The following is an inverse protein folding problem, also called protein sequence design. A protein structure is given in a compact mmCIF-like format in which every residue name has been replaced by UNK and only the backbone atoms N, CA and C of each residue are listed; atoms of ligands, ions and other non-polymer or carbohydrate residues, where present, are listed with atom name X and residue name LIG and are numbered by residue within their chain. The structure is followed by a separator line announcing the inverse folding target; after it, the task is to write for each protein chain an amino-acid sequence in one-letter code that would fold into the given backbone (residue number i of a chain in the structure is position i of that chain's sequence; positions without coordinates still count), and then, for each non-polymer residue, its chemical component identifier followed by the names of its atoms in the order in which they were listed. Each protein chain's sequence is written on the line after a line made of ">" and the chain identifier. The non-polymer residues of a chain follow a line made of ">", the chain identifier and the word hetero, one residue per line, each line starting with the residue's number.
data_IF_977073985471
#
_entry.id   IF_977073985471
#
_cell.length_a   1.000
_cell.length_b   1.000
_cell.length_c   1.000
_cell.angle_alpha   90.00
_cell.angle_beta   90.00
_cell.angle_gamma   90.00
#
_symmetry.space_group_name_H-M   'P 1'
#
loop_
_entity.id
_entity.type
_entity.pdbx_description
1 polymer ?
#
# COMPACT_ATOMS: atom_id res chain seq x y z
N UNK A 1 25.28 38.50 13.55
CA UNK A 1 25.44 37.29 14.20
C UNK A 1 24.25 36.93 13.72
N UNK A 2 23.81 35.62 13.60
CA UNK A 2 22.84 34.68 12.12
C UNK A 2 21.97 33.55 13.26
N UNK A 3 20.96 33.84 14.00
CA UNK A 3 20.15 33.28 14.43
C UNK A 3 19.36 31.96 13.40
N UNK A 4 20.02 30.47 13.84
CA UNK A 4 20.22 29.84 12.85
C UNK A 4 18.77 29.23 13.48
N UNK A 5 17.34 29.08 12.93
CA UNK A 5 16.06 28.76 12.32
C UNK A 5 16.38 27.60 13.26
N UNK A 6 16.14 26.92 14.21
CA UNK A 6 15.82 25.03 14.25
C UNK A 6 14.47 24.76 13.45
N UNK A 7 14.53 24.22 12.75
CA UNK A 7 13.47 23.16 11.84
C UNK A 7 12.43 22.81 12.91
N UNK A 8 11.53 22.55 12.40
CA UNK A 8 10.46 21.71 13.56
C UNK A 8 10.58 20.45 13.07
N UNK A 9 10.75 19.60 14.16
CA UNK A 9 10.86 17.99 14.18
C UNK A 9 9.81 17.82 13.35
N UNK A 10 10.12 16.52 13.05
CA UNK A 10 9.02 15.70 12.30
C UNK A 10 8.92 14.25 12.73
N UNK A 11 7.25 14.89 13.96
CA UNK A 11 7.17 13.75 15.41
C UNK A 11 5.86 13.64 14.97
N UNK A 12 5.47 12.62 14.77
CA UNK A 12 3.87 11.82 15.24
C UNK A 12 2.77 11.27 14.36
N UNK A 13 3.34 11.34 13.08
CA UNK A 13 2.26 10.56 12.07
C UNK A 13 2.96 9.39 11.44
N UNK A 14 4.18 8.56 11.59
CA UNK A 14 5.14 7.46 11.25
C UNK A 14 4.88 6.54 12.52
N UNK A 15 4.59 7.04 13.61
CA UNK A 15 4.86 5.66 14.63
C UNK A 15 3.28 5.05 14.52
N UNK A 16 2.18 6.08 14.30
CA UNK A 16 1.01 5.44 14.57
C UNK A 16 0.62 4.45 13.31
N UNK A 17 1.23 4.78 11.86
CA UNK A 17 1.09 3.70 10.93
C UNK A 17 1.45 2.16 11.08
N UNK A 18 3.12 3.08 11.63
CA UNK A 18 3.62 1.62 11.84
C UNK A 18 3.13 0.59 12.57
N UNK A 19 2.67 1.03 13.78
CA UNK A 19 2.24 0.48 14.67
C UNK A 19 0.79 -0.79 14.50
N UNK A 20 -0.27 0.19 13.64
CA UNK A 20 -1.53 -0.97 13.05
C UNK A 20 -0.49 -1.56 11.96
N UNK A 21 0.39 -1.38 11.19
CA UNK A 21 0.87 -1.98 10.46
C UNK A 21 1.37 -3.50 11.12
N UNK A 22 1.94 -3.58 12.13
CA UNK A 22 2.61 -4.81 13.02
C UNK A 22 1.20 -5.21 13.63
N UNK A 23 -0.01 -4.83 14.19
CA UNK A 23 -1.05 -5.33 14.38
C UNK A 23 -1.77 -6.29 13.83
N UNK A 24 -1.71 -5.21 12.23
CA UNK A 24 -2.01 -6.23 11.10
C UNK A 24 -1.31 -7.95 10.76
N UNK A 25 0.10 -7.39 10.66
CA UNK A 25 0.52 -8.58 10.55
C UNK A 25 0.46 -9.71 11.65
N UNK A 26 0.47 -8.96 12.80
CA UNK A 26 0.71 -10.31 13.75
C UNK A 26 -0.95 -11.23 13.68
N UNK A 27 -2.27 -10.28 13.33
CA UNK A 27 -3.51 -10.72 13.41
C UNK A 27 -3.39 -11.66 12.22
N UNK A 28 -2.96 -11.40 11.13
CA UNK A 28 -2.98 -11.98 9.91
C UNK A 28 -1.82 -13.62 10.03
N UNK A 29 -0.92 -13.24 10.94
CA UNK A 29 0.18 -14.54 10.94
C UNK A 29 -1.00 -15.86 11.46
N UNK A 30 -1.25 -14.61 13.22
CA UNK A 30 -1.97 -15.91 13.86
C UNK A 30 -3.07 -16.59 13.55
N UNK A 31 -3.65 -15.61 12.17
CA UNK A 31 -4.93 -16.75 11.56
C UNK A 31 -4.58 -17.88 10.73
N UNK A 32 -3.63 -17.75 9.77
CA UNK A 32 -3.29 -18.34 9.17
C UNK A 32 -2.19 -19.61 9.54
N UNK A 33 -1.89 -19.29 10.29
CA UNK A 33 -1.09 -20.49 11.08
C UNK A 33 -2.28 -21.17 12.18
N UNK A 34 -3.26 -21.09 12.30
CA UNK A 34 -4.66 -21.32 13.74
C UNK A 34 -4.55 -23.17 13.31
N UNK A 35 -3.77 -23.95 13.90
CA UNK A 35 -4.34 -25.64 14.15
C UNK A 35 -5.70 -26.23 14.18
N UNK A 36 -6.21 -25.24 15.43
CA UNK A 36 -7.82 -25.35 14.95
C UNK A 36 -8.97 -25.10 14.60
N UNK A 37 -8.65 -24.93 13.31
CA UNK A 37 -9.51 -24.45 11.56
C UNK A 37 -9.48 -26.16 11.11
N UNK A 38 -10.48 -26.83 11.33
CA UNK A 38 -10.27 -28.06 10.15
C UNK A 38 -9.87 -27.93 8.81
N UNK A 39 -9.36 -29.32 7.76
CA UNK A 39 -8.80 -29.03 6.84
C UNK A 39 -9.60 -28.86 5.64
N UNK A 40 -11.28 -29.19 6.39
CA UNK A 40 -12.51 -29.43 5.06
C UNK A 40 -12.80 -27.42 5.40
N UNK A 41 -12.73 -27.21 6.65
CA UNK A 41 -12.72 -25.74 6.54
C UNK A 41 -12.32 -24.93 5.59
N UNK A 42 -10.53 -25.18 5.71
CA UNK A 42 -9.39 -24.42 5.01
C UNK A 42 -9.89 -24.62 3.32
N UNK A 43 -9.84 -26.16 3.24
CA UNK A 43 -9.90 -26.17 2.25
C UNK A 43 -11.35 -25.66 1.08
N UNK A 44 -12.78 -25.35 1.90
CA UNK A 44 -13.86 -24.96 1.30
C UNK A 44 -13.31 -23.17 1.19
N UNK A 45 -12.50 -22.87 2.19
CA UNK A 45 -12.02 -21.25 1.74
C UNK A 45 -11.22 -20.94 1.01
N UNK A 46 -10.04 -21.86 0.66
CA UNK A 46 -8.85 -22.02 0.20
C UNK A 46 -8.79 -20.65 -0.46
N UNK A 47 -9.58 -20.00 -1.33
CA UNK A 47 -9.69 -18.90 -2.07
C UNK A 47 -8.98 -17.41 -0.96
N UNK A 48 -9.96 -17.87 0.17
CA UNK A 48 -9.70 -16.62 1.09
C UNK A 48 -8.78 -16.61 1.75
N UNK A 49 -8.36 -17.33 2.32
CA UNK A 49 -6.97 -17.71 2.85
C UNK A 49 -6.04 -17.33 2.29
N UNK A 50 -5.63 -17.49 0.55
CA UNK A 50 -4.97 -17.58 -0.55
C UNK A 50 -5.02 -15.65 -0.30
N UNK A 51 -5.68 -15.30 -0.30
CA UNK A 51 -6.16 -13.56 -0.65
C UNK A 51 -5.01 -13.03 0.83
N UNK A 52 -5.82 -13.54 2.16
CA UNK A 52 -5.11 -13.50 3.10
C UNK A 52 -3.71 -13.29 2.93
N UNK A 53 -3.13 -14.57 2.35
CA UNK A 53 -1.54 -14.72 2.50
C UNK A 53 -1.24 -13.52 2.00
N UNK A 54 -1.74 -13.28 0.89
CA UNK A 54 -1.32 -11.74 0.09
C UNK A 54 -1.16 -10.62 0.55
N UNK A 55 -2.27 -10.24 1.40
CA UNK A 55 -2.58 -9.12 2.21
C UNK A 55 -1.03 -9.33 3.39
N UNK A 56 -0.76 -10.63 4.06
CA UNK A 56 0.89 -10.76 4.64
C UNK A 56 1.94 -10.18 3.74
N UNK A 57 1.97 -10.88 2.89
CA UNK A 57 3.27 -10.40 1.68
C UNK A 57 3.32 -9.16 1.28
N UNK A 58 2.02 -8.32 1.50
CA UNK A 58 2.62 -7.01 1.02
C UNK A 58 2.86 -6.09 2.19
N UNK A 59 2.35 -6.50 3.19
CA UNK A 59 3.00 -5.61 4.77
C UNK A 59 4.44 -6.09 4.66
N UNK A 60 4.58 -7.34 4.39
CA UNK A 60 5.94 -8.00 5.11
C UNK A 60 6.94 -7.27 3.80
N UNK A 61 6.75 -7.00 2.89
CA UNK A 61 7.65 -6.49 1.68
C UNK A 61 7.57 -5.17 1.48
N UNK A 62 6.93 -4.29 2.44
CA UNK A 62 6.67 -2.76 2.32
C UNK A 62 5.88 -2.15 1.53
N UNK A 63 5.27 -3.22 1.13
CA UNK A 63 4.94 -2.27 -0.89
C UNK A 63 4.05 -1.19 -0.41
N UNK A 64 4.38 -0.05 -0.36
CA UNK A 64 3.56 1.38 -0.71
C UNK A 64 2.54 1.21 -1.80
N UNK A 65 0.83 0.85 -1.18
CA UNK A 65 -0.09 1.06 -2.12
C UNK A 65 -0.32 2.53 -1.85
N UNK A 66 -0.11 3.33 -3.31
CA UNK A 66 -0.66 4.77 -3.27
C UNK A 66 -2.03 4.87 -4.08
N UNK A 67 -3.20 5.00 -3.84
CA UNK A 67 -4.96 5.77 -4.37
C UNK A 67 -4.64 7.17 -4.92
N UNK A 68 -4.21 7.34 -6.03
CA UNK A 68 -4.41 8.69 -6.75
C UNK A 68 -5.71 8.75 -7.41
N UNK A 69 -6.80 9.69 -7.21
CA UNK A 69 -7.63 10.19 -7.44
C UNK A 69 -7.97 11.64 -7.93
N UNK A 70 -8.54 11.90 -9.01
CA UNK A 70 -9.28 13.08 -9.17
C UNK A 70 -9.46 12.78 -10.77
N UNK A 71 -10.17 14.43 -11.25
CA UNK A 71 -10.97 13.97 -12.39
C UNK A 71 -9.78 14.20 -13.71
N UNK A 72 -10.67 13.43 -14.79
CA UNK A 72 -9.85 12.82 -16.18
C UNK A 72 -8.76 14.46 -16.46
N UNK A 73 -7.62 14.01 -17.17
CA UNK A 73 -6.88 15.03 -17.83
C UNK A 73 -5.98 16.00 -17.18
N UNK A 74 -6.32 15.83 -15.23
CA UNK A 74 -5.24 16.50 -14.55
C UNK A 74 -4.13 16.34 -14.61
N UNK A 75 -3.43 15.58 -15.46
CA UNK A 75 -1.95 15.40 -15.47
C UNK A 75 -1.51 14.08 -13.95
N UNK A 76 -2.61 13.26 -13.70
CA UNK A 76 -2.20 12.25 -12.74
C UNK A 76 -0.94 11.44 -12.90
N UNK A 77 -1.04 10.42 -14.19
CA UNK A 77 -0.16 10.42 -14.95
C UNK A 77 1.02 10.77 -14.94
N UNK A 78 1.62 11.96 -15.14
CA UNK A 78 2.49 12.58 -15.40
C UNK A 78 2.72 13.40 -13.77
N UNK A 79 1.98 13.41 -13.16
CA UNK A 79 2.73 13.52 -11.96
C UNK A 79 3.47 12.11 -11.01
N UNK A 80 2.49 10.99 -11.27
CA UNK A 80 3.20 9.84 -10.46
C UNK A 80 4.28 9.06 -11.14
N UNK A 81 4.47 9.63 -12.77
CA UNK A 81 6.43 9.28 -13.39
C UNK A 81 7.37 10.35 -13.03
N UNK A 82 6.81 11.80 -12.34
CA UNK A 82 7.53 12.51 -11.60
C UNK A 82 7.75 11.92 -10.41
N UNK A 83 7.30 11.39 -9.53
CA UNK A 83 7.07 11.14 -8.06
C UNK A 83 7.88 9.59 -8.26
N UNK A 84 7.77 8.40 -9.75
CA UNK A 84 8.53 7.46 -9.28
C UNK A 84 9.63 7.58 -10.31
N UNK A 85 9.99 8.88 -11.28
CA UNK A 85 11.11 9.14 -11.25
C UNK A 85 11.10 8.13 -12.98
N UNK A 86 10.66 7.40 -13.20
CA UNK A 86 10.30 6.81 -14.53
C UNK A 86 8.83 6.93 -15.46
N UNK A 87 8.68 6.39 -16.66
CA UNK A 87 7.71 6.48 -16.92
C UNK A 87 7.24 5.24 -16.98
N UNK A 88 6.32 5.01 -16.04
CA UNK A 88 5.67 3.63 -15.61
C UNK A 88 4.09 4.02 -16.01
N UNK A 89 3.36 5.26 -16.22
CA UNK A 89 2.40 5.54 -16.58
C UNK A 89 2.06 6.62 -18.23
N UNK A 90 1.09 5.67 -18.73
CA UNK A 90 0.87 6.41 -20.06
C UNK A 90 0.25 7.57 -19.85
N UNK A 91 1.17 8.61 -20.56
CA UNK A 91 0.50 10.37 -20.69
C UNK A 91 0.43 10.47 -22.31
N UNK A 92 -0.84 10.80 -22.14
CA UNK A 92 -1.10 11.41 -23.58
C UNK A 92 -1.76 13.11 -23.10
N UNK A 93 -1.68 13.66 -23.92
CA UNK A 93 -2.17 15.05 -24.16
C UNK A 93 -4.02 15.19 -24.75
N UNK A 94 -3.99 14.17 -25.69
CA UNK A 94 -5.06 13.96 -26.07
C UNK A 94 -6.18 13.08 -25.06
N UNK A 95 -6.79 12.99 -24.51
CA UNK A 95 -7.70 12.50 -23.65
C UNK A 95 -7.72 10.74 -23.62
N UNK A 96 -7.40 10.14 -22.32
CA UNK A 96 -8.37 8.99 -21.56
C UNK A 96 -7.25 8.06 -21.94
N UNK A 97 -5.87 7.97 -21.06
CA UNK A 97 -5.38 6.55 -20.72
C UNK A 97 -5.03 6.50 -19.68
N UNK A 98 -5.82 5.50 -18.55
CA UNK A 98 -4.60 4.67 -17.75
C UNK A 98 -5.75 2.98 -17.82
N UNK A 99 -5.93 2.28 -19.03
CA UNK A 99 -6.40 1.06 -18.80
C UNK A 99 -5.83 -0.03 -18.84
N UNK A 100 -5.18 -0.69 -17.36
CA UNK A 100 -5.22 -1.89 -17.31
C UNK A 100 -5.68 -2.43 -15.88
N UNK A 101 -6.65 -3.29 -15.81
CA UNK A 101 -7.32 -4.01 -14.95
C UNK A 101 -6.09 -5.02 -14.47
#
# INVERSE_FOLDING_TARGET
>A
MTQKKKAPEKTDSTTAGDEHLELAHDSLSRLLDDTHVPDAVRDSLAADYDSLRDLLNKIENEEIHVAVLGRVSVGKSSLLNALAGTEAFSTSPLHGETRQI
#
